data_IF_618395366488
#
_entry.id   IF_618395366488
#
_cell.length_a   1.000
_cell.length_b   1.000
_cell.length_c   1.000
_cell.angle_alpha   90.00
_cell.angle_beta   90.00
_cell.angle_gamma   90.00
#
_symmetry.space_group_name_H-M   'P 1'
#
loop_
_entity.id
_entity.type
_entity.pdbx_description
1 polymer ?
2 non-polymer ?
3 non-polymer ?
4 non-polymer ?
5 water ?
#
# COMPACT_ATOMS: atom_id res chain seq x y z
N UNK A 8 22.19 -12.44 22.66
CA UNK A 8 20.95 -12.67 23.38
C UNK A 8 20.05 -13.65 22.64
N UNK A 9 18.95 -13.14 22.07
CA UNK A 9 18.07 -13.97 21.27
C UNK A 9 18.66 -14.31 19.91
N UNK A 10 19.91 -13.94 19.65
CA UNK A 10 20.51 -14.22 18.35
C UNK A 10 20.77 -15.70 18.13
N UNK A 11 20.73 -16.51 19.18
CA UNK A 11 20.85 -17.94 19.03
C UNK A 11 19.55 -18.67 18.75
N UNK A 12 18.47 -17.94 18.48
CA UNK A 12 17.16 -18.57 18.33
C UNK A 12 17.09 -19.44 17.09
N UNK A 13 17.32 -18.85 15.91
CA UNK A 13 17.20 -19.60 14.67
C UNK A 13 18.26 -20.71 14.57
N UNK A 14 19.38 -20.54 15.26
CA UNK A 14 20.35 -21.64 15.35
C UNK A 14 19.75 -22.83 16.10
N UNK A 15 19.04 -22.56 17.19
CA UNK A 15 18.45 -23.64 17.98
C UNK A 15 17.22 -24.25 17.32
N UNK A 16 16.65 -23.57 16.33
CA UNK A 16 15.48 -24.07 15.64
C UNK A 16 15.82 -24.85 14.37
N UNK A 17 17.09 -24.93 14.00
CA UNK A 17 17.45 -25.58 12.75
C UNK A 17 17.01 -24.80 11.53
N UNK A 18 16.89 -23.50 11.63
CA UNK A 18 16.42 -22.63 10.55
C UNK A 18 17.61 -21.82 10.05
N UNK A 19 17.92 -21.88 8.76
CA UNK A 19 19.08 -21.16 8.25
C UNK A 19 18.84 -19.67 8.16
N UNK A 20 19.90 -18.95 7.79
CA UNK A 20 19.85 -17.52 7.62
C UNK A 20 21.22 -16.89 7.77
N UNK A 21 21.31 -15.60 7.45
CA UNK A 21 22.60 -14.90 7.60
C UNK A 21 22.98 -14.77 9.07
N UNK A 22 24.23 -15.11 9.38
CA UNK A 22 24.69 -15.08 10.76
C UNK A 22 24.67 -13.64 11.27
N UNK A 23 24.02 -13.37 12.41
CA UNK A 23 23.90 -12.00 12.87
C UNK A 23 25.14 -11.51 13.60
N UNK A 24 25.37 -10.20 13.49
CA UNK A 24 26.38 -9.51 14.26
C UNK A 24 25.81 -9.05 15.59
N UNK A 25 26.66 -8.85 16.61
CA UNK A 25 26.14 -8.40 17.91
C UNK A 25 25.39 -7.09 17.81
N UNK A 26 24.28 -7.01 18.53
CA UNK A 26 23.43 -5.81 18.63
C UNK A 26 22.76 -5.47 17.30
N UNK A 27 23.54 -5.41 16.22
CA UNK A 27 22.98 -5.02 14.93
C UNK A 27 22.19 -6.15 14.27
N UNK A 28 22.53 -7.40 14.56
CA UNK A 28 21.85 -8.50 13.90
C UNK A 28 22.26 -8.61 12.46
N UNK A 29 21.29 -8.47 11.55
CA UNK A 29 21.57 -8.54 10.12
C UNK A 29 21.24 -7.23 9.40
N UNK A 30 21.05 -6.13 10.13
CA UNK A 30 20.63 -4.87 9.51
C UNK A 30 21.67 -4.32 8.56
N UNK A 31 22.93 -4.76 8.70
CA UNK A 31 23.98 -4.28 7.81
C UNK A 31 23.75 -4.70 6.37
N UNK A 32 23.10 -5.84 6.14
CA UNK A 32 22.85 -6.33 4.80
C UNK A 32 21.74 -5.57 4.06
N UNK A 33 21.08 -4.62 4.74
CA UNK A 33 20.15 -3.68 4.13
C UNK A 33 20.81 -2.57 3.32
N UNK A 34 22.12 -2.64 3.06
CA UNK A 34 22.78 -1.56 2.33
C UNK A 34 22.34 -1.46 0.89
N UNK A 35 21.60 -2.46 0.37
CA UNK A 35 20.97 -2.37 -0.94
C UNK A 35 19.46 -2.43 -0.85
N UNK A 36 18.89 -2.04 0.28
CA UNK A 36 17.46 -2.17 0.49
C UNK A 36 17.09 -3.55 0.99
N UNK A 37 16.00 -3.64 1.78
CA UNK A 37 15.59 -4.94 2.27
C UNK A 37 15.05 -5.85 1.18
N UNK A 38 14.57 -5.30 0.06
CA UNK A 38 14.08 -6.15 -1.03
C UNK A 38 15.22 -6.97 -1.61
N UNK A 39 16.36 -6.33 -1.92
CA UNK A 39 17.53 -7.07 -2.36
C UNK A 39 17.95 -8.10 -1.32
N UNK A 40 17.86 -7.73 -0.04
CA UNK A 40 18.15 -8.68 1.03
C UNK A 40 17.17 -9.84 1.03
N UNK A 41 15.88 -9.55 0.86
CA UNK A 41 14.88 -10.61 0.86
C UNK A 41 15.05 -11.53 -0.33
N UNK A 42 15.32 -10.98 -1.51
CA UNK A 42 15.49 -11.80 -2.70
C UNK A 42 16.72 -12.67 -2.61
N UNK A 43 17.85 -12.11 -2.15
CA UNK A 43 19.07 -12.89 -2.05
C UNK A 43 18.95 -13.97 -0.97
N UNK A 44 18.33 -13.64 0.16
CA UNK A 44 18.07 -14.65 1.18
C UNK A 44 17.10 -15.71 0.67
N UNK A 45 16.15 -15.31 -0.18
CA UNK A 45 15.22 -16.27 -0.75
C UNK A 45 15.93 -17.28 -1.65
N UNK A 46 17.03 -16.87 -2.29
CA UNK A 46 17.75 -17.74 -3.21
C UNK A 46 18.79 -18.59 -2.50
N UNK A 47 19.33 -18.12 -1.38
CA UNK A 47 20.39 -18.85 -0.68
C UNK A 47 19.86 -19.83 0.35
N UNK A 48 18.68 -19.57 0.94
CA UNK A 48 18.19 -20.39 2.04
C UNK A 48 16.89 -21.13 1.74
N UNK A 49 16.16 -20.76 0.70
CA UNK A 49 15.00 -21.52 0.31
C UNK A 49 13.66 -20.96 0.74
N UNK A 50 12.74 -21.83 1.14
CA UNK A 50 11.37 -21.42 1.41
C UNK A 50 11.22 -20.71 2.76
N UNK A 51 12.06 -21.04 3.73
CA UNK A 51 12.00 -20.44 5.06
C UNK A 51 13.41 -20.06 5.48
N UNK A 52 13.55 -18.90 6.14
CA UNK A 52 14.82 -18.48 6.71
C UNK A 52 14.54 -17.43 7.77
N UNK A 53 15.51 -17.25 8.66
CA UNK A 53 15.38 -16.29 9.73
C UNK A 53 16.57 -15.35 9.80
N UNK A 54 16.30 -14.14 10.28
CA UNK A 54 17.33 -13.13 10.45
C UNK A 54 16.93 -12.24 11.62
N UNK A 55 17.74 -11.22 11.88
CA UNK A 55 17.55 -10.37 13.05
C UNK A 55 17.63 -8.91 12.64
N UNK A 56 16.56 -8.16 12.87
CA UNK A 56 16.59 -6.70 12.81
C UNK A 56 17.02 -6.22 14.19
N UNK A 57 18.33 -5.97 14.35
CA UNK A 57 18.86 -5.75 15.66
C UNK A 57 18.88 -7.05 16.43
N UNK A 58 18.14 -7.12 17.53
CA UNK A 58 17.96 -8.35 18.29
C UNK A 58 16.57 -8.93 18.10
N UNK A 59 15.78 -8.39 17.17
CA UNK A 59 14.43 -8.87 16.93
C UNK A 59 14.48 -10.01 15.91
N UNK A 60 14.13 -11.23 16.28
CA UNK A 60 14.13 -12.33 15.30
C UNK A 60 12.96 -12.20 14.34
N UNK A 61 13.25 -12.34 13.05
CA UNK A 61 12.24 -12.26 12.00
C UNK A 61 12.29 -13.56 11.21
N UNK A 62 11.15 -14.23 11.09
CA UNK A 62 11.03 -15.46 10.34
C UNK A 62 10.37 -15.18 8.99
N UNK A 63 11.11 -15.42 7.91
CA UNK A 63 10.59 -15.21 6.57
C UNK A 63 10.01 -16.51 6.02
N UNK A 64 8.80 -16.44 5.50
CA UNK A 64 8.13 -17.59 4.92
C UNK A 64 7.71 -17.26 3.50
N UNK A 65 7.85 -18.24 2.60
CA UNK A 65 7.43 -18.09 1.21
C UNK A 65 6.50 -19.20 0.74
N UNK A 66 6.12 -20.13 1.61
CA UNK A 66 5.23 -21.21 1.23
C UNK A 66 3.78 -20.73 1.26
N UNK A 67 3.01 -20.98 0.20
CA UNK A 67 1.65 -20.40 0.15
C UNK A 67 0.72 -20.92 1.24
N UNK A 68 0.74 -22.22 1.51
CA UNK A 68 -0.12 -22.77 2.56
C UNK A 68 0.24 -22.19 3.92
N UNK A 69 1.54 -22.06 4.21
CA UNK A 69 1.96 -21.47 5.48
C UNK A 69 1.58 -20.00 5.55
N UNK A 70 1.75 -19.28 4.43
CA UNK A 70 1.34 -17.87 4.38
C UNK A 70 -0.16 -17.74 4.62
N UNK A 71 -0.95 -18.63 4.01
CA UNK A 71 -2.39 -18.61 4.21
C UNK A 71 -2.75 -18.87 5.68
N UNK A 72 -2.00 -19.76 6.34
CA UNK A 72 -2.25 -20.03 7.75
C UNK A 72 -1.97 -18.79 8.59
N UNK A 73 -0.91 -18.05 8.27
CA UNK A 73 -0.56 -16.87 9.06
C UNK A 73 -1.58 -15.75 8.84
N UNK A 74 -1.84 -15.42 7.57
CA UNK A 74 -2.68 -14.27 7.27
C UNK A 74 -4.17 -14.54 7.48
N UNK A 75 -4.61 -15.80 7.38
CA UNK A 75 -6.03 -16.09 7.38
C UNK A 75 -6.40 -17.06 8.48
N UNK A 76 -5.82 -18.27 8.46
CA UNK A 76 -6.28 -19.35 9.33
C UNK A 76 -6.07 -19.02 10.80
N UNK A 77 -4.91 -18.46 11.15
CA UNK A 77 -4.55 -18.20 12.53
C UNK A 77 -4.37 -16.70 12.79
N UNK A 78 -5.23 -15.87 12.20
CA UNK A 78 -5.12 -14.44 12.38
C UNK A 78 -5.62 -13.99 13.75
N UNK A 79 -6.86 -14.36 14.10
CA UNK A 79 -7.45 -13.87 15.33
C UNK A 79 -6.75 -14.43 16.55
N UNK A 80 -6.33 -15.70 16.50
CA UNK A 80 -5.79 -16.36 17.68
C UNK A 80 -4.30 -16.14 17.88
N UNK A 81 -3.54 -15.95 16.80
CA UNK A 81 -2.09 -15.88 16.91
C UNK A 81 -1.55 -14.62 16.25
N UNK A 82 -1.74 -14.50 14.94
CA UNK A 82 -1.10 -13.43 14.17
C UNK A 82 -2.07 -12.26 13.97
N UNK A 83 -2.46 -11.65 15.10
CA UNK A 83 -3.42 -10.55 15.07
C UNK A 83 -2.78 -9.20 14.80
N UNK A 84 -1.49 -9.05 15.08
CA UNK A 84 -0.86 -7.75 15.07
C UNK A 84 0.41 -7.76 14.21
N UNK A 85 0.77 -6.57 13.75
CA UNK A 85 2.01 -6.34 13.03
C UNK A 85 3.07 -5.82 14.00
N UNK A 86 4.23 -5.44 13.46
CA UNK A 86 5.30 -4.92 14.29
C UNK A 86 4.84 -3.64 14.99
N UNK A 87 5.02 -3.52 16.30
CA UNK A 87 4.53 -2.32 17.02
C UNK A 87 5.32 -1.08 16.61
N UNK A 88 4.61 -0.13 16.01
CA UNK A 88 5.21 1.12 15.56
C UNK A 88 5.11 2.18 16.65
N UNK A 89 6.13 3.03 16.72
CA UNK A 89 6.17 4.09 17.69
C UNK A 89 7.45 4.90 17.60
N UNK A 90 7.54 5.99 18.37
CA UNK A 90 6.52 6.55 19.28
C UNK A 90 5.45 7.32 18.53
N UNK A 91 4.20 7.30 19.00
CA UNK A 91 3.10 7.92 18.27
C UNK A 91 2.26 8.79 19.20
N UNK A 92 2.04 8.35 20.42
CA UNK A 92 1.18 9.05 21.34
C UNK A 92 -0.26 8.64 21.13
N UNK A 93 -1.12 9.62 20.86
CA UNK A 93 -2.53 9.33 20.60
C UNK A 93 -2.73 8.53 19.32
N UNK A 94 -1.78 8.60 18.39
CA UNK A 94 -1.88 7.82 17.17
C UNK A 94 -1.80 6.32 17.41
N UNK A 95 -1.58 5.88 18.65
CA UNK A 95 -1.61 4.45 18.92
C UNK A 95 -3.00 3.87 18.70
N UNK A 96 -4.03 4.71 18.74
CA UNK A 96 -5.41 4.27 18.58
C UNK A 96 -5.86 4.30 17.13
N UNK A 97 -4.96 4.56 16.19
CA UNK A 97 -5.29 4.45 14.78
C UNK A 97 -5.45 2.99 14.40
N UNK A 98 -6.41 2.71 13.51
CA UNK A 98 -6.78 1.33 13.21
C UNK A 98 -5.60 0.57 12.63
N UNK A 99 -4.82 1.21 11.75
CA UNK A 99 -3.65 0.56 11.17
C UNK A 99 -2.52 0.36 12.16
N UNK A 100 -2.66 0.84 13.40
CA UNK A 100 -1.62 0.70 14.40
C UNK A 100 -2.11 -0.02 15.66
N UNK A 101 -3.40 0.00 15.97
CA UNK A 101 -3.92 -0.61 17.18
C UNK A 101 -3.74 -2.13 17.14
N UNK A 102 -3.98 -2.77 18.29
CA UNK A 102 -3.71 -4.19 18.46
C UNK A 102 -4.90 -4.92 19.04
N UNK A 103 -5.08 -6.17 18.59
CA UNK A 103 -6.01 -7.13 19.19
C UNK A 103 -7.42 -6.57 19.38
N UNK A 104 -7.84 -6.43 20.64
CA UNK A 104 -9.22 -6.07 20.93
C UNK A 104 -9.56 -4.66 20.47
N UNK A 105 -8.61 -3.72 20.63
CA UNK A 105 -8.89 -2.36 20.19
C UNK A 105 -8.96 -2.27 18.67
N UNK A 106 -8.08 -2.99 17.97
CA UNK A 106 -8.18 -3.04 16.51
C UNK A 106 -9.43 -3.76 16.07
N UNK A 107 -9.76 -4.89 16.72
CA UNK A 107 -10.96 -5.64 16.37
C UNK A 107 -12.20 -4.76 16.42
N UNK A 108 -12.24 -3.83 17.37
CA UNK A 108 -13.35 -2.89 17.44
C UNK A 108 -13.24 -1.84 16.34
N UNK A 109 -12.03 -1.29 16.16
CA UNK A 109 -11.84 -0.27 15.13
C UNK A 109 -12.14 -0.82 13.74
N UNK A 110 -11.83 -2.10 13.51
CA UNK A 110 -12.15 -2.72 12.23
C UNK A 110 -13.67 -2.80 12.03
N UNK A 111 -14.38 -3.31 13.03
CA UNK A 111 -15.83 -3.39 12.95
C UNK A 111 -16.47 -2.01 12.92
N UNK A 112 -15.82 -1.02 13.53
CA UNK A 112 -16.37 0.33 13.52
C UNK A 112 -16.25 0.97 12.15
N UNK A 113 -15.12 0.74 11.46
CA UNK A 113 -14.83 1.40 10.19
C UNK A 113 -15.05 0.50 8.97
N UNK A 114 -15.51 -0.74 9.17
CA UNK A 114 -15.77 -1.61 8.02
C UNK A 114 -16.81 -1.05 7.06
N UNK A 115 -17.98 -0.54 7.49
CA UNK A 115 -19.01 -0.16 6.52
C UNK A 115 -18.68 1.02 5.62
N UNK A 116 -17.50 1.62 5.78
CA UNK A 116 -17.10 2.73 4.93
C UNK A 116 -16.86 2.46 3.45
N UNK A 117 -16.52 1.23 3.08
CA UNK A 117 -16.27 0.85 1.70
C UNK A 117 -17.00 -0.44 1.35
N UNK A 118 -18.31 -0.47 1.58
CA UNK A 118 -19.12 -1.63 1.22
C UNK A 118 -19.33 -1.65 -0.29
N UNK A 119 -20.22 -2.54 -0.74
CA UNK A 119 -20.53 -2.61 -2.16
C UNK A 119 -21.20 -1.32 -2.64
N UNK A 120 -22.30 -0.95 -1.98
CA UNK A 120 -23.02 0.27 -2.35
C UNK A 120 -22.44 1.55 -1.76
N UNK A 121 -21.60 1.45 -0.73
CA UNK A 121 -20.99 2.65 -0.16
C UNK A 121 -20.08 3.34 -1.18
N UNK A 122 -19.46 2.57 -2.07
CA UNK A 122 -18.64 3.15 -3.11
C UNK A 122 -19.46 3.62 -4.31
N UNK A 123 -20.69 3.11 -4.44
CA UNK A 123 -21.51 3.47 -5.60
C UNK A 123 -21.97 4.91 -5.58
N UNK A 124 -22.34 5.42 -4.41
CA UNK A 124 -22.63 6.84 -4.21
C UNK A 124 -21.40 7.67 -3.89
N UNK A 125 -20.23 7.26 -4.37
CA UNK A 125 -19.02 8.07 -4.33
C UNK A 125 -18.62 8.61 -5.70
N UNK A 126 -18.81 7.81 -6.75
CA UNK A 126 -18.46 8.14 -8.14
C UNK A 126 -19.02 9.48 -8.59
N UNK A 127 -20.29 9.80 -8.30
CA UNK A 127 -20.78 11.14 -8.65
C UNK A 127 -19.97 12.26 -8.02
N UNK A 128 -19.37 12.02 -6.86
CA UNK A 128 -18.52 13.04 -6.25
C UNK A 128 -17.10 12.93 -6.79
N UNK A 129 -16.60 11.71 -6.98
CA UNK A 129 -15.25 11.52 -7.50
C UNK A 129 -15.14 12.02 -8.94
N UNK A 130 -16.21 11.87 -9.73
CA UNK A 130 -16.15 12.21 -11.14
C UNK A 130 -15.90 13.69 -11.35
N UNK A 131 -16.44 14.54 -10.47
CA UNK A 131 -16.24 15.98 -10.60
C UNK A 131 -14.77 16.35 -10.47
N UNK A 132 -14.06 15.71 -9.55
CA UNK A 132 -12.63 16.00 -9.40
C UNK A 132 -11.83 15.49 -10.57
N UNK A 133 -12.36 14.50 -11.30
CA UNK A 133 -11.69 14.05 -12.51
C UNK A 133 -11.51 15.18 -13.51
N UNK A 134 -12.60 15.92 -13.78
CA UNK A 134 -12.52 17.05 -14.72
C UNK A 134 -11.49 18.07 -14.27
N UNK A 135 -11.45 18.35 -12.96
CA UNK A 135 -10.47 19.28 -12.40
C UNK A 135 -9.08 18.84 -12.77
N UNK A 136 -8.85 17.53 -12.78
CA UNK A 136 -7.56 16.99 -13.18
C UNK A 136 -7.33 17.21 -14.68
N UNK A 137 -8.33 16.89 -15.51
CA UNK A 137 -8.13 17.05 -16.96
C UNK A 137 -7.99 18.52 -17.33
N UNK A 138 -8.55 19.42 -16.51
CA UNK A 138 -8.36 20.86 -16.74
C UNK A 138 -6.92 21.25 -16.45
N UNK A 139 -6.43 20.93 -15.25
CA UNK A 139 -5.04 21.15 -14.92
C UNK A 139 -4.10 20.30 -15.76
N UNK A 140 -4.59 19.22 -16.36
CA UNK A 140 -3.77 18.44 -17.27
C UNK A 140 -3.72 19.07 -18.66
N UNK A 141 -4.81 19.71 -19.09
CA UNK A 141 -4.91 20.18 -20.47
C UNK A 141 -3.91 21.29 -20.75
N UNK A 142 -3.25 21.79 -19.70
CA UNK A 142 -2.19 22.81 -19.89
C UNK A 142 -1.25 22.31 -20.98
N UNK A 143 -0.89 23.19 -21.93
CA UNK A 143 -0.07 22.77 -23.09
C UNK A 143 1.34 23.37 -23.01
N UNK A 144 2.16 22.92 -22.06
CA UNK A 144 3.57 23.38 -22.04
C UNK A 144 4.36 22.51 -23.01
N UNK A 145 4.03 22.58 -24.30
CA UNK A 145 4.68 21.70 -25.31
C UNK A 145 6.00 22.30 -25.78
N UNK A 149 8.48 17.64 -19.75
CA UNK A 149 7.52 16.62 -19.30
C UNK A 149 6.61 17.16 -18.18
N UNK A 150 6.03 16.26 -17.39
CA UNK A 150 5.12 16.66 -16.28
C UNK A 150 5.43 15.78 -15.06
N UNK A 151 5.57 16.38 -13.87
CA UNK A 151 5.77 15.52 -12.68
C UNK A 151 4.46 14.81 -12.38
N UNK A 152 4.37 13.52 -12.70
CA UNK A 152 3.10 12.82 -12.56
C UNK A 152 2.61 12.79 -11.12
N UNK A 153 3.52 12.82 -10.14
CA UNK A 153 3.12 12.64 -8.75
C UNK A 153 2.29 13.82 -8.25
N UNK A 154 2.76 15.04 -8.51
CA UNK A 154 2.07 16.22 -7.97
C UNK A 154 0.65 16.33 -8.51
N UNK A 155 0.48 16.11 -9.82
CA UNK A 155 -0.86 16.19 -10.41
C UNK A 155 -1.76 15.09 -9.84
N UNK A 156 -1.23 13.88 -9.72
CA UNK A 156 -2.01 12.80 -9.12
C UNK A 156 -2.23 13.04 -7.63
N UNK A 157 -1.23 13.58 -6.95
CA UNK A 157 -1.39 13.87 -5.52
C UNK A 157 -2.41 14.95 -5.27
N UNK A 158 -2.46 15.96 -6.13
CA UNK A 158 -3.51 16.97 -6.03
C UNK A 158 -4.89 16.35 -6.14
N UNK A 159 -5.05 15.42 -7.08
CA UNK A 159 -6.35 14.75 -7.27
C UNK A 159 -6.67 13.84 -6.08
N UNK A 160 -5.73 12.97 -5.70
CA UNK A 160 -6.00 11.97 -4.68
C UNK A 160 -6.28 12.60 -3.33
N UNK A 161 -5.67 13.76 -3.05
CA UNK A 161 -6.03 14.49 -1.83
C UNK A 161 -7.43 15.07 -1.94
N UNK A 162 -7.79 15.56 -3.13
CA UNK A 162 -9.10 16.16 -3.31
C UNK A 162 -10.22 15.14 -3.17
N UNK A 163 -9.95 13.87 -3.45
CA UNK A 163 -11.00 12.86 -3.45
C UNK A 163 -11.17 12.23 -2.06
N UNK A 164 -10.07 12.03 -1.32
CA UNK A 164 -10.21 11.38 -0.02
C UNK A 164 -10.64 12.39 1.04
N UNK A 165 -10.29 13.66 0.88
CA UNK A 165 -10.79 14.69 1.77
C UNK A 165 -12.26 15.01 1.51
N UNK A 166 -12.81 14.54 0.39
CA UNK A 166 -14.20 14.76 0.03
C UNK A 166 -15.09 13.58 0.35
N UNK A 167 -14.57 12.36 0.12
CA UNK A 167 -15.33 11.12 0.45
C UNK A 167 -15.38 10.94 1.97
N UNK A 168 -14.38 11.45 2.69
CA UNK A 168 -14.33 11.30 4.17
C UNK A 168 -15.01 12.51 4.83
N UNK A 169 -14.77 13.71 4.31
CA UNK A 169 -15.35 14.95 4.89
C UNK A 169 -15.76 15.89 3.74
N UNK A 170 -16.36 17.03 4.05
CA UNK A 170 -16.83 17.94 2.98
C UNK A 170 -15.82 19.02 2.68
N UNK A 171 -15.04 18.85 1.61
CA UNK A 171 -14.07 19.92 1.20
C UNK A 171 -13.71 19.59 -0.25
N UNK A 172 -13.58 20.62 -1.10
CA UNK A 172 -12.95 20.47 -2.45
C UNK A 172 -11.71 21.36 -2.45
N UNK A 173 -10.70 21.06 -3.26
CA UNK A 173 -9.44 21.86 -3.17
C UNK A 173 -8.96 21.75 -4.63
N UNK A 174 -9.09 22.82 -5.43
CA UNK A 174 -8.33 22.98 -6.66
C UNK A 174 -6.91 23.27 -6.17
N UNK A 175 -6.05 22.25 -6.22
CA UNK A 175 -4.68 22.33 -5.74
C UNK A 175 -3.72 22.98 -6.75
N UNK A 176 -4.27 23.68 -7.76
CA UNK A 176 -3.44 24.59 -8.54
C UNK A 176 -2.78 25.63 -7.66
N UNK A 177 -3.41 25.96 -6.54
CA UNK A 177 -2.86 26.92 -5.58
C UNK A 177 -2.38 25.98 -4.49
N UNK A 178 -2.15 26.54 -3.30
CA UNK A 178 -1.53 25.75 -2.21
C UNK A 178 -2.57 25.00 -1.39
N UNK A 179 -2.35 23.71 -1.08
CA UNK A 179 -3.23 22.95 -0.21
C UNK A 179 -2.66 23.05 1.21
N UNK A 180 -3.19 22.27 2.15
CA UNK A 180 -2.77 22.38 3.56
C UNK A 180 -2.18 21.04 3.98
N UNK A 181 -2.46 19.99 3.21
CA UNK A 181 -1.93 18.64 3.51
C UNK A 181 -0.40 18.66 3.45
N UNK A 182 0.31 18.52 4.58
CA UNK A 182 1.76 18.58 4.61
C UNK A 182 2.43 17.20 4.69
N UNK A 183 1.63 16.12 4.77
CA UNK A 183 2.20 14.75 4.87
C UNK A 183 3.52 14.79 5.65
N UNK A 198 11.73 11.45 6.14
CA UNK A 198 11.77 10.16 6.84
C UNK A 198 13.17 9.78 7.31
N UNK A 199 13.80 8.80 6.67
CA UNK A 199 15.19 8.38 7.02
C UNK A 199 15.41 8.37 8.53
N UNK A 200 14.56 7.63 9.26
CA UNK A 200 14.76 7.46 10.73
C UNK A 200 14.19 6.09 11.14
N UNK A 201 15.05 5.14 11.49
CA UNK A 201 14.57 3.77 11.83
C UNK A 201 15.54 3.11 12.82
N UNK A 202 16.36 3.90 13.52
CA UNK A 202 17.28 3.34 14.54
C UNK A 202 16.51 2.34 15.41
N UNK A 203 15.24 2.64 15.71
CA UNK A 203 14.40 1.73 16.55
C UNK A 203 14.52 0.30 16.01
N UNK A 204 14.43 0.12 14.68
CA UNK A 204 14.44 -1.25 14.17
C UNK A 204 15.63 -2.02 14.72
N UNK A 205 16.75 -1.33 14.92
CA UNK A 205 17.87 -1.92 15.62
C UNK A 205 17.63 -1.92 17.13
N UNK A 206 17.17 -0.79 17.67
CA UNK A 206 17.10 -0.57 19.11
C UNK A 206 15.72 -0.04 19.45
N UNK A 207 14.71 -0.92 19.51
CA UNK A 207 13.33 -0.43 19.67
C UNK A 207 12.93 -0.24 21.11
N UNK A 208 13.79 -0.72 22.02
CA UNK A 208 13.53 -0.75 23.45
C UNK A 208 13.46 0.68 23.97
N UNK A 209 13.88 1.60 23.12
CA UNK A 209 13.79 3.03 23.33
C UNK A 209 12.44 3.62 22.95
N UNK A 210 11.54 2.84 22.34
CA UNK A 210 10.19 3.33 22.07
C UNK A 210 9.43 3.65 23.36
N UNK A 211 9.39 2.78 24.37
CA UNK A 211 8.73 3.18 25.63
C UNK A 211 9.38 4.37 26.30
N UNK A 212 10.64 4.67 25.99
CA UNK A 212 11.25 5.91 26.47
C UNK A 212 10.53 7.11 25.89
N UNK A 213 10.28 7.08 24.57
CA UNK A 213 9.68 8.21 23.89
C UNK A 213 8.17 8.27 24.08
N UNK A 214 7.53 7.15 24.43
CA UNK A 214 6.12 7.18 24.80
C UNK A 214 5.87 7.96 26.08
N UNK A 215 6.91 8.20 26.87
CA UNK A 215 6.83 9.08 28.04
C UNK A 215 7.64 10.34 27.87
N UNK A 216 8.53 10.40 26.88
CA UNK A 216 9.26 11.61 26.54
C UNK A 216 8.43 12.59 25.72
N UNK A 217 7.14 12.31 25.56
CA UNK A 217 6.20 13.16 24.81
C UNK A 217 6.53 13.36 23.33
N UNK A 218 6.57 12.24 22.62
CA UNK A 218 6.96 12.20 21.21
C UNK A 218 5.79 11.69 20.40
N UNK A 219 5.49 12.36 19.29
CA UNK A 219 4.41 11.94 18.41
C UNK A 219 4.96 11.48 17.06
N UNK A 226 1.53 14.80 15.04
CA UNK A 226 0.81 15.87 14.30
C UNK A 226 0.30 16.93 15.27
N UNK A 227 0.12 18.16 14.79
CA UNK A 227 -0.45 19.23 15.64
C UNK A 227 -1.42 20.06 14.80
N UNK A 228 -0.92 20.70 13.73
CA UNK A 228 -1.84 21.43 12.82
C UNK A 228 -3.03 20.51 12.52
N UNK A 229 -2.74 19.32 12.00
CA UNK A 229 -3.81 18.40 11.65
C UNK A 229 -4.39 17.70 12.86
N UNK A 230 -3.67 17.67 13.99
CA UNK A 230 -4.20 17.00 15.17
C UNK A 230 -5.44 17.69 15.73
N UNK A 231 -5.72 18.91 15.29
CA UNK A 231 -6.96 19.57 15.70
C UNK A 231 -7.74 20.13 14.50
N UNK A 232 -7.05 20.42 13.40
CA UNK A 232 -7.74 20.84 12.18
C UNK A 232 -8.79 19.81 11.77
N UNK A 233 -8.47 18.53 11.91
CA UNK A 233 -9.47 17.48 11.73
C UNK A 233 -10.47 17.53 12.87
N UNK A 234 -9.98 17.64 14.11
CA UNK A 234 -10.80 17.60 15.32
C UNK A 234 -11.93 18.62 15.27
N UNK A 235 -11.68 19.74 14.58
CA UNK A 235 -12.65 20.82 14.45
C UNK A 235 -13.96 20.32 13.86
N UNK A 236 -13.87 19.40 12.91
CA UNK A 236 -15.00 18.84 12.19
C UNK A 236 -16.07 18.48 13.20
N UNK A 237 -17.18 19.19 13.12
CA UNK A 237 -18.36 18.92 13.92
C UNK A 237 -19.59 18.60 13.09
N UNK A 238 -19.80 19.32 11.98
CA UNK A 238 -20.92 19.09 11.05
C UNK A 238 -22.24 18.95 11.80
N UNK A 239 -22.52 19.92 12.67
CA UNK A 239 -23.75 19.95 13.44
C UNK A 239 -24.06 21.35 13.96
N UNK A 250 -20.45 8.55 4.49
CA UNK A 250 -19.66 9.62 5.08
C UNK A 250 -18.79 9.09 6.21
N UNK A 251 -17.47 9.09 6.00
CA UNK A 251 -16.55 8.57 7.00
C UNK A 251 -16.55 9.42 8.27
N UNK A 252 -16.59 10.74 8.11
CA UNK A 252 -16.60 11.62 9.28
C UNK A 252 -17.91 11.50 10.04
N UNK A 253 -19.05 11.52 9.32
CA UNK A 253 -20.34 11.45 9.98
C UNK A 253 -20.75 10.08 10.51
N UNK A 254 -20.19 9.03 9.91
CA UNK A 254 -20.40 7.65 10.43
C UNK A 254 -19.43 7.35 11.58
N UNK A 255 -18.91 8.40 12.23
CA UNK A 255 -17.95 8.21 13.34
C UNK A 255 -18.37 9.13 14.49
N UNK A 256 -18.64 10.40 14.20
CA UNK A 256 -19.15 11.32 15.26
C UNK A 256 -20.38 10.67 15.89
N UNK A 257 -20.99 9.71 15.20
CA UNK A 257 -22.13 8.96 15.78
C UNK A 257 -21.70 8.49 17.18
N UNK A 258 -20.39 8.32 17.40
CA UNK A 258 -19.87 7.93 18.74
C UNK A 258 -20.86 8.35 19.82
N UNK A 266 -21.13 1.64 26.04
CA UNK A 266 -21.58 0.40 25.41
C UNK A 266 -20.41 -0.37 24.82
N UNK A 267 -19.19 0.04 25.20
CA UNK A 267 -17.95 -0.54 24.69
C UNK A 267 -17.80 -0.33 23.18
N UNK A 268 -18.37 0.76 22.67
CA UNK A 268 -18.30 1.06 21.24
C UNK A 268 -18.26 2.57 21.03
N UNK A 269 -17.35 3.25 21.73
CA UNK A 269 -17.26 4.69 21.68
C UNK A 269 -16.13 5.12 20.74
N UNK A 270 -15.79 6.41 20.80
CA UNK A 270 -14.73 6.99 19.98
C UNK A 270 -14.45 8.42 20.41
N UNK A 271 -13.28 8.65 21.01
CA UNK A 271 -12.91 9.99 21.43
C UNK A 271 -12.66 10.87 20.19
N UNK A 272 -12.52 12.17 20.46
CA UNK A 272 -12.15 13.11 19.41
C UNK A 272 -10.80 12.73 18.80
N UNK A 273 -9.82 12.38 19.65
CA UNK A 273 -8.52 11.98 19.14
C UNK A 273 -8.63 10.70 18.31
N UNK A 274 -9.49 9.78 18.74
CA UNK A 274 -9.74 8.56 17.98
C UNK A 274 -10.29 8.90 16.61
N UNK A 275 -11.29 9.77 16.56
CA UNK A 275 -11.78 10.31 15.29
C UNK A 275 -10.62 10.79 14.43
N UNK A 276 -9.77 11.64 15.01
CA UNK A 276 -8.66 12.21 14.24
C UNK A 276 -7.67 11.12 13.84
N UNK A 277 -7.35 10.23 14.78
CA UNK A 277 -6.38 9.17 14.52
C UNK A 277 -6.78 8.28 13.36
N UNK A 278 -8.08 8.02 13.21
CA UNK A 278 -8.53 7.28 12.02
C UNK A 278 -8.50 8.17 10.79
N UNK A 279 -8.82 9.46 10.96
CA UNK A 279 -8.83 10.39 9.83
C UNK A 279 -7.42 10.57 9.27
N UNK A 280 -6.41 10.58 10.14
CA UNK A 280 -5.04 10.75 9.68
C UNK A 280 -4.62 9.60 8.79
N UNK A 281 -5.05 8.38 9.15
CA UNK A 281 -4.71 7.20 8.35
C UNK A 281 -5.42 7.25 7.00
N UNK A 282 -6.73 7.51 7.02
CA UNK A 282 -7.51 7.50 5.78
C UNK A 282 -7.03 8.58 4.80
N UNK A 283 -6.64 9.75 5.33
CA UNK A 283 -6.18 10.82 4.47
C UNK A 283 -4.85 10.45 3.83
N UNK A 284 -3.89 9.99 4.64
CA UNK A 284 -2.58 9.63 4.11
C UNK A 284 -2.69 8.50 3.10
N UNK A 285 -3.44 7.45 3.43
CA UNK A 285 -3.59 6.31 2.54
C UNK A 285 -4.29 6.70 1.24
N UNK A 286 -5.33 7.53 1.33
CA UNK A 286 -6.04 7.96 0.13
C UNK A 286 -5.25 8.91 -0.74
N UNK A 287 -4.31 9.63 -0.16
CA UNK A 287 -3.48 10.54 -0.93
C UNK A 287 -2.24 9.86 -1.49
N UNK A 288 -1.46 9.20 -0.63
CA UNK A 288 -0.16 8.69 -1.04
C UNK A 288 -0.29 7.43 -1.89
N UNK A 289 -0.99 6.41 -1.37
CA UNK A 289 -1.08 5.13 -2.07
C UNK A 289 -1.68 5.31 -3.45
N UNK A 290 -2.77 6.06 -3.55
CA UNK A 290 -3.40 6.30 -4.84
C UNK A 290 -2.43 6.99 -5.81
N UNK A 291 -1.92 8.16 -5.42
CA UNK A 291 -1.08 8.94 -6.31
C UNK A 291 0.22 8.19 -6.66
N UNK A 292 0.80 7.49 -5.69
CA UNK A 292 2.06 6.78 -5.94
C UNK A 292 1.88 5.68 -6.98
N UNK A 293 0.83 4.87 -6.83
CA UNK A 293 0.59 3.80 -7.79
C UNK A 293 0.17 4.36 -9.14
N UNK A 294 -0.64 5.43 -9.14
CA UNK A 294 -1.03 6.06 -10.40
C UNK A 294 0.19 6.50 -11.20
N UNK A 295 1.19 7.08 -10.53
CA UNK A 295 2.40 7.49 -11.23
C UNK A 295 3.20 6.29 -11.71
N UNK A 296 3.22 5.22 -10.93
CA UNK A 296 3.90 3.99 -11.38
C UNK A 296 3.18 3.39 -12.58
N UNK A 297 1.85 3.44 -12.60
CA UNK A 297 1.10 2.92 -13.73
C UNK A 297 1.42 3.73 -14.99
N UNK A 298 1.47 5.06 -14.85
CA UNK A 298 1.74 5.92 -16.00
C UNK A 298 3.16 5.72 -16.53
N UNK A 299 4.12 5.43 -15.65
CA UNK A 299 5.47 5.15 -16.12
C UNK A 299 5.50 3.93 -17.02
N UNK A 300 4.81 2.86 -16.62
CA UNK A 300 4.78 1.65 -17.44
C UNK A 300 3.98 1.86 -18.72
N UNK A 301 2.96 2.73 -18.69
CA UNK A 301 2.20 3.01 -19.90
C UNK A 301 3.03 3.83 -20.89
N UNK A 302 3.84 4.75 -20.39
CA UNK A 302 4.69 5.55 -21.28
C UNK A 302 5.79 4.70 -21.90
N UNK A 303 6.39 3.80 -21.12
CA UNK A 303 7.46 2.95 -21.61
C UNK A 303 6.94 1.73 -22.37
N UNK A 304 5.63 1.55 -22.44
CA UNK A 304 5.01 0.46 -23.21
C UNK A 304 3.85 1.05 -24.01
N UNK A 305 4.14 1.66 -25.16
CA UNK A 305 3.06 2.28 -25.94
C UNK A 305 1.99 1.30 -26.40
N UNK A 306 2.35 0.05 -26.66
CA UNK A 306 1.36 -0.93 -27.09
C UNK A 306 0.34 -1.19 -25.98
N UNK A 307 0.80 -1.24 -24.73
CA UNK A 307 -0.12 -1.45 -23.62
C UNK A 307 -0.95 -0.19 -23.38
N UNK A 308 -0.32 0.99 -23.42
CA UNK A 308 -1.05 2.23 -23.26
C UNK A 308 -2.06 2.43 -24.38
N UNK A 309 -1.72 2.02 -25.60
CA UNK A 309 -2.64 2.15 -26.72
C UNK A 309 -3.77 1.14 -26.64
N UNK A 310 -3.46 -0.13 -26.33
CA UNK A 310 -4.50 -1.13 -26.21
C UNK A 310 -5.44 -0.81 -25.06
N UNK A 311 -4.93 -0.19 -24.00
CA UNK A 311 -5.80 0.23 -22.90
C UNK A 311 -6.69 1.39 -23.33
N UNK A 312 -6.13 2.37 -24.04
CA UNK A 312 -6.94 3.49 -24.50
C UNK A 312 -8.03 3.05 -25.46
N UNK A 313 -7.78 1.98 -26.22
CA UNK A 313 -8.84 1.40 -27.05
C UNK A 313 -9.94 0.82 -26.17
N UNK A 314 -9.57 0.21 -25.04
CA UNK A 314 -10.55 -0.40 -24.15
C UNK A 314 -11.49 0.66 -23.57
N UNK A 315 -10.97 1.84 -23.25
CA UNK A 315 -11.80 2.88 -22.67
C UNK A 315 -12.73 3.49 -23.71
N UNK A 316 -12.29 3.57 -24.97
CA UNK A 316 -13.13 4.14 -26.01
C UNK A 316 -14.32 3.25 -26.31
N UNK A 317 -14.14 1.93 -26.29
CA UNK A 317 -15.23 1.03 -26.66
C UNK A 317 -16.29 0.97 -25.55
N UNK A 318 -15.88 0.53 -24.35
CA UNK A 318 -16.82 0.39 -23.25
C UNK A 318 -17.48 1.72 -22.92
N UNK A 319 -16.71 2.80 -22.93
CA UNK A 319 -17.24 4.14 -22.72
C UNK A 319 -17.17 4.92 -24.02
N UNK A 320 -18.17 4.79 -24.90
CA UNK A 320 -18.10 5.47 -26.20
C UNK A 320 -18.35 6.97 -26.06
N UNK A 321 -17.75 7.74 -26.97
CA UNK A 321 -17.89 9.19 -27.00
C UNK A 321 -17.41 9.83 -25.70
N UNK A 322 -16.44 9.19 -25.04
CA UNK A 322 -15.95 9.62 -23.73
C UNK A 322 -17.12 9.82 -22.75
N UNK A 323 -17.94 8.78 -22.63
CA UNK A 323 -19.08 8.82 -21.71
C UNK A 323 -18.56 8.95 -20.27
N UNK A 324 -19.34 9.59 -19.40
CA UNK A 324 -18.89 9.79 -18.01
C UNK A 324 -18.65 8.46 -17.33
N UNK A 325 -17.52 8.30 -16.64
CA UNK A 325 -17.22 7.03 -15.95
C UNK A 325 -18.20 6.81 -14.80
N UNK A 326 -18.94 5.70 -14.87
CA UNK A 326 -19.88 5.33 -13.83
C UNK A 326 -19.26 4.24 -12.95
N UNK A 327 -20.03 3.78 -11.96
CA UNK A 327 -19.52 2.75 -11.06
C UNK A 327 -19.46 1.39 -11.73
N UNK A 328 -20.30 1.15 -12.74
CA UNK A 328 -20.35 -0.15 -13.40
C UNK A 328 -19.48 -0.25 -14.64
N UNK A 329 -19.10 0.89 -15.24
CA UNK A 329 -18.20 0.85 -16.38
C UNK A 329 -16.77 0.53 -15.97
N UNK A 330 -16.37 0.95 -14.77
CA UNK A 330 -15.04 0.63 -14.26
C UNK A 330 -14.90 -0.87 -14.03
N UNK A 331 -15.94 -1.48 -13.47
CA UNK A 331 -15.90 -2.87 -13.03
C UNK A 331 -15.89 -3.88 -14.17
N UNK A 332 -15.94 -3.44 -15.44
CA UNK A 332 -15.94 -4.36 -16.56
C UNK A 332 -14.76 -4.19 -17.50
N UNK A 333 -14.04 -3.07 -17.43
CA UNK A 333 -12.86 -2.89 -18.26
C UNK A 333 -11.87 -3.92 -17.73
N UNK A 334 -11.71 -5.01 -18.48
CA UNK A 334 -10.88 -6.11 -18.00
C UNK A 334 -9.39 -5.81 -18.15
N UNK A 335 -8.97 -5.31 -19.32
CA UNK A 335 -7.57 -5.00 -19.54
C UNK A 335 -7.08 -3.91 -18.60
N UNK A 336 -7.96 -2.96 -18.25
CA UNK A 336 -7.61 -1.97 -17.23
C UNK A 336 -7.28 -2.65 -15.92
N UNK A 337 -8.07 -3.65 -15.53
CA UNK A 337 -7.80 -4.37 -14.29
C UNK A 337 -6.46 -5.09 -14.36
N UNK A 338 -6.10 -5.64 -15.52
CA UNK A 338 -4.82 -6.31 -15.66
C UNK A 338 -3.66 -5.33 -15.53
N UNK A 339 -3.84 -4.11 -16.03
CA UNK A 339 -2.75 -3.14 -16.04
C UNK A 339 -2.44 -2.69 -14.61
N UNK A 340 -3.47 -2.40 -13.82
CA UNK A 340 -3.21 -2.00 -12.43
C UNK A 340 -2.73 -3.19 -11.61
N UNK A 341 -3.12 -4.41 -12.00
CA UNK A 341 -2.68 -5.58 -11.27
C UNK A 341 -1.21 -5.88 -11.52
N UNK A 342 -0.80 -5.82 -12.80
CA UNK A 342 0.60 -6.08 -13.13
C UNK A 342 1.53 -5.01 -12.56
N UNK A 343 1.05 -3.76 -12.48
CA UNK A 343 1.86 -2.72 -11.86
C UNK A 343 2.03 -2.95 -10.36
N UNK A 344 0.97 -3.44 -9.71
CA UNK A 344 1.07 -3.76 -8.28
C UNK A 344 2.00 -4.93 -8.02
N UNK A 345 2.21 -5.81 -9.01
CA UNK A 345 3.17 -6.90 -8.84
C UNK A 345 4.60 -6.35 -8.83
N UNK A 346 4.95 -5.52 -9.82
CA UNK A 346 6.31 -5.01 -9.91
C UNK A 346 6.59 -3.93 -8.87
N UNK A 347 5.56 -3.21 -8.43
CA UNK A 347 5.71 -2.11 -7.48
C UNK A 347 4.70 -2.29 -6.34
N UNK A 348 4.97 -3.21 -5.41
CA UNK A 348 4.09 -3.36 -4.25
C UNK A 348 4.34 -2.24 -3.24
N UNK A 349 3.25 -1.73 -2.67
CA UNK A 349 3.36 -0.70 -1.65
C UNK A 349 3.90 -1.29 -0.36
N UNK A 350 3.60 -2.56 -0.10
CA UNK A 350 4.07 -3.22 1.12
C UNK A 350 5.54 -3.62 1.02
N UNK A 351 5.87 -4.41 0.00
CA UNK A 351 7.18 -5.05 -0.18
C UNK A 351 7.34 -6.15 0.87
N UNK A 352 6.95 -5.88 2.11
CA UNK A 352 6.93 -6.88 3.17
C UNK A 352 5.59 -6.89 3.89
N UNK A 353 5.02 -8.09 4.04
CA UNK A 353 3.90 -8.31 4.95
C UNK A 353 4.43 -8.96 6.22
N UNK A 354 3.91 -8.52 7.37
CA UNK A 354 4.44 -9.00 8.64
C UNK A 354 3.31 -9.19 9.65
N UNK A 355 3.48 -10.19 10.51
CA UNK A 355 2.59 -10.46 11.63
C UNK A 355 3.43 -10.88 12.82
N UNK A 356 3.08 -10.35 14.00
CA UNK A 356 3.79 -10.70 15.23
C UNK A 356 3.16 -11.95 15.83
N UNK A 357 3.98 -12.96 16.08
CA UNK A 357 3.51 -14.18 16.71
C UNK A 357 3.20 -13.90 18.18
N UNK A 358 1.95 -14.10 18.58
CA UNK A 358 1.53 -13.74 19.93
C UNK A 358 1.65 -14.89 20.91
N UNK A 359 1.57 -16.13 20.43
CA UNK A 359 1.73 -17.30 21.29
C UNK A 359 2.30 -18.43 20.46
N UNK A 360 2.85 -19.43 21.16
CA UNK A 360 3.53 -20.54 20.50
C UNK A 360 2.57 -21.27 19.56
N UNK A 361 3.05 -21.56 18.35
CA UNK A 361 2.25 -22.23 17.33
C UNK A 361 3.09 -23.29 16.63
N UNK A 362 2.38 -24.26 16.04
CA UNK A 362 2.97 -25.20 15.09
C UNK A 362 2.10 -25.17 13.84
N UNK A 363 2.62 -24.57 12.77
CA UNK A 363 1.88 -24.38 11.54
C UNK A 363 2.61 -25.10 10.40
N UNK A 364 1.87 -25.92 9.66
CA UNK A 364 2.42 -26.69 8.54
C UNK A 364 3.66 -27.48 8.94
N UNK A 365 3.64 -28.01 10.17
CA UNK A 365 4.74 -28.80 10.66
C UNK A 365 5.99 -28.01 11.01
N UNK A 366 5.83 -26.88 11.70
CA UNK A 366 6.96 -26.07 12.11
C UNK A 366 6.56 -25.23 13.31
N UNK A 367 7.39 -25.25 14.35
CA UNK A 367 7.10 -24.54 15.59
C UNK A 367 7.64 -23.12 15.53
N UNK A 368 6.86 -22.17 16.04
CA UNK A 368 7.23 -20.76 16.08
C UNK A 368 7.04 -20.24 17.49
N UNK A 369 8.06 -19.66 18.13
CA UNK A 369 7.91 -19.15 19.48
C UNK A 369 7.17 -17.80 19.49
N UNK A 370 6.74 -17.41 20.68
CA UNK A 370 6.11 -16.12 20.88
C UNK A 370 7.12 -15.00 20.69
N UNK A 371 6.65 -13.89 20.14
CA UNK A 371 7.48 -12.71 19.97
C UNK A 371 8.26 -12.64 18.68
N UNK A 372 8.22 -13.68 17.86
CA UNK A 372 8.89 -13.67 16.56
C UNK A 372 7.99 -12.97 15.55
N UNK A 373 8.58 -12.11 14.73
CA UNK A 373 7.87 -11.47 13.64
C UNK A 373 7.96 -12.37 12.42
N UNK A 374 6.80 -12.80 11.91
CA UNK A 374 6.73 -13.60 10.70
C UNK A 374 6.57 -12.65 9.51
N UNK A 375 7.50 -12.71 8.57
CA UNK A 375 7.52 -11.81 7.43
C UNK A 375 7.25 -12.58 6.14
N UNK A 376 6.44 -12.00 5.27
CA UNK A 376 6.15 -12.53 3.95
C UNK A 376 6.75 -11.57 2.93
N UNK A 377 7.85 -11.92 2.27
CA UNK A 377 8.52 -10.99 1.33
C UNK A 377 7.77 -10.85 0.02
N UNK A 378 6.76 -9.98 0.03
CA UNK A 378 5.90 -9.80 -1.13
C UNK A 378 6.70 -9.39 -2.36
N UNK A 379 7.62 -8.43 -2.20
CA UNK A 379 8.43 -7.99 -3.32
C UNK A 379 9.26 -9.15 -3.88
N UNK A 380 9.87 -9.93 -2.99
CA UNK A 380 10.66 -11.07 -3.45
C UNK A 380 9.79 -12.12 -4.13
N UNK A 381 8.57 -12.31 -3.61
CA UNK A 381 7.65 -13.28 -4.21
C UNK A 381 7.05 -12.76 -5.51
N UNK A 382 6.82 -11.45 -5.60
CA UNK A 382 6.30 -10.88 -6.84
C UNK A 382 7.34 -10.93 -7.96
N UNK A 383 8.63 -10.94 -7.61
CA UNK A 383 9.71 -11.00 -8.58
C UNK A 383 10.32 -12.39 -8.66
N UNK A 384 9.61 -13.41 -8.21
CA UNK A 384 10.18 -14.76 -8.13
C UNK A 384 10.09 -15.45 -9.50
N UNK A 385 11.22 -15.83 -10.10
CA UNK A 385 11.15 -16.55 -11.39
C UNK A 385 10.49 -17.92 -11.30
N UNK A 386 10.28 -18.45 -10.09
CA UNK A 386 9.59 -19.73 -9.95
C UNK A 386 8.09 -19.61 -10.11
N UNK A 387 7.52 -18.42 -9.93
CA UNK A 387 6.09 -18.21 -10.12
C UNK A 387 5.76 -17.27 -11.28
N UNK A 388 6.74 -16.55 -11.81
CA UNK A 388 6.53 -15.66 -12.94
C UNK A 388 7.66 -15.86 -13.94
N UNK A 389 7.32 -16.03 -15.21
CA UNK A 389 8.32 -16.11 -16.26
C UNK A 389 8.76 -14.71 -16.66
N UNK A 390 10.08 -14.50 -16.73
CA UNK A 390 10.66 -13.17 -16.94
C UNK A 390 10.02 -12.19 -15.96
N UNK A 391 10.24 -12.36 -14.66
CA UNK A 391 9.46 -11.60 -13.67
C UNK A 391 9.78 -10.11 -13.64
N UNK A 392 10.93 -9.69 -14.15
CA UNK A 392 11.26 -8.27 -14.17
C UNK A 392 10.56 -7.52 -15.29
N UNK A 393 9.81 -8.21 -16.16
CA UNK A 393 9.16 -7.59 -17.29
C UNK A 393 7.73 -7.18 -16.94
N UNK A 394 7.29 -6.08 -17.53
CA UNK A 394 5.91 -5.60 -17.39
C UNK A 394 5.06 -6.28 -18.44
N UNK A 395 4.25 -7.25 -18.01
CA UNK A 395 3.40 -8.03 -18.92
C UNK A 395 2.02 -8.19 -18.28
N UNK A 396 1.07 -7.30 -18.60
CA UNK A 396 -0.26 -7.40 -18.01
C UNK A 396 -1.04 -8.63 -18.44
N UNK A 397 -0.56 -9.39 -19.43
CA UNK A 397 -1.23 -10.63 -19.82
C UNK A 397 -1.15 -11.70 -18.75
N UNK A 398 -0.27 -11.54 -17.76
CA UNK A 398 -0.26 -12.49 -16.65
C UNK A 398 -1.61 -12.54 -15.96
N UNK A 399 -2.36 -11.44 -15.98
CA UNK A 399 -3.66 -11.35 -15.33
C UNK A 399 -4.81 -11.44 -16.32
N UNK A 400 -4.60 -12.08 -17.46
CA UNK A 400 -5.67 -12.26 -18.43
C UNK A 400 -6.68 -13.29 -17.91
N UNK A 401 -7.73 -13.51 -18.69
CA UNK A 401 -8.79 -14.45 -18.29
C UNK A 401 -8.23 -15.85 -18.05
N UNK A 402 -7.38 -16.33 -18.97
CA UNK A 402 -6.84 -17.68 -18.85
C UNK A 402 -5.65 -17.76 -17.89
N UNK A 403 -4.84 -16.71 -17.82
CA UNK A 403 -3.64 -16.74 -16.98
C UNK A 403 -3.92 -16.34 -15.54
N UNK A 404 -5.14 -15.91 -15.23
CA UNK A 404 -5.50 -15.57 -13.86
C UNK A 404 -5.47 -16.77 -12.93
N UNK A 405 -5.68 -17.98 -13.46
CA UNK A 405 -5.74 -19.16 -12.61
C UNK A 405 -4.37 -19.63 -12.13
N UNK A 406 -3.32 -19.40 -12.92
CA UNK A 406 -1.98 -19.85 -12.55
C UNK A 406 -1.38 -19.06 -11.41
N UNK A 407 -2.03 -17.97 -10.97
CA UNK A 407 -1.49 -17.11 -9.92
C UNK A 407 -2.03 -17.58 -8.57
N UNK A 408 -1.13 -17.81 -7.63
CA UNK A 408 -1.55 -18.18 -6.29
C UNK A 408 -1.90 -16.93 -5.49
N UNK A 409 -3.09 -16.85 -4.89
CA UNK A 409 -3.47 -15.64 -4.16
C UNK A 409 -2.70 -15.41 -2.89
N UNK A 410 -1.70 -16.24 -2.58
CA UNK A 410 -0.84 -16.03 -1.42
C UNK A 410 0.62 -15.82 -1.83
N UNK A 411 0.89 -15.71 -3.13
CA UNK A 411 2.17 -15.23 -3.62
C UNK A 411 2.07 -13.79 -4.10
N UNK A 412 0.97 -13.47 -4.80
CA UNK A 412 0.66 -12.11 -5.23
C UNK A 412 -0.35 -11.54 -4.25
N UNK A 413 0.13 -10.72 -3.31
CA UNK A 413 -0.71 -10.13 -2.26
C UNK A 413 -0.40 -8.64 -2.15
N UNK A 414 -0.83 -7.84 -3.13
CA UNK A 414 -0.54 -6.40 -3.06
C UNK A 414 -1.34 -5.69 -1.97
N UNK A 415 -2.52 -6.20 -1.64
CA UNK A 415 -3.34 -5.66 -0.55
C UNK A 415 -3.35 -6.58 0.67
N UNK A 416 -2.44 -7.55 0.71
CA UNK A 416 -2.54 -8.46 1.84
C UNK A 416 -3.76 -9.35 1.68
N UNK A 417 -4.08 -10.05 2.76
CA UNK A 417 -5.30 -10.86 2.82
C UNK A 417 -5.60 -11.14 4.28
N UNK A 418 -6.81 -11.67 4.51
CA UNK A 418 -7.25 -11.98 5.85
C UNK A 418 -7.95 -10.82 6.50
N UNK A 419 -8.23 -10.95 7.80
CA UNK A 419 -8.96 -9.88 8.51
C UNK A 419 -8.20 -8.57 8.60
N UNK A 420 -6.87 -8.58 8.45
CA UNK A 420 -6.07 -7.36 8.49
C UNK A 420 -5.59 -6.92 7.11
N UNK A 421 -6.34 -7.26 6.06
CA UNK A 421 -5.97 -6.81 4.72
C UNK A 421 -6.26 -5.32 4.59
N UNK A 422 -5.97 -4.77 3.41
CA UNK A 422 -6.22 -3.36 3.14
C UNK A 422 -7.72 -3.10 3.16
N UNK A 423 -8.19 -2.34 4.16
CA UNK A 423 -9.62 -2.09 4.29
C UNK A 423 -10.12 -1.16 3.20
N UNK A 424 -9.25 -0.35 2.60
CA UNK A 424 -9.65 0.55 1.55
C UNK A 424 -9.23 0.04 0.18
N UNK A 425 -9.13 -1.28 0.04
CA UNK A 425 -8.69 -1.87 -1.22
C UNK A 425 -9.61 -1.52 -2.36
N UNK A 426 -10.92 -1.73 -2.18
CA UNK A 426 -11.87 -1.47 -3.26
C UNK A 426 -12.05 0.02 -3.51
N UNK A 427 -11.88 0.85 -2.48
CA UNK A 427 -11.90 2.29 -2.70
C UNK A 427 -10.67 2.73 -3.47
N UNK A 428 -9.51 2.14 -3.16
CA UNK A 428 -8.29 2.48 -3.88
C UNK A 428 -8.34 2.00 -5.32
N UNK A 429 -8.85 0.79 -5.54
CA UNK A 429 -8.95 0.27 -6.91
C UNK A 429 -9.92 1.11 -7.73
N UNK A 430 -11.05 1.50 -7.14
CA UNK A 430 -12.03 2.31 -7.87
C UNK A 430 -11.51 3.72 -8.09
N UNK A 431 -10.93 4.33 -7.05
CA UNK A 431 -10.44 5.70 -7.17
C UNK A 431 -9.31 5.80 -8.19
N UNK A 432 -8.47 4.78 -8.27
CA UNK A 432 -7.40 4.78 -9.27
C UNK A 432 -7.95 4.54 -10.66
N UNK A 433 -8.81 3.53 -10.82
CA UNK A 433 -9.34 3.20 -12.13
C UNK A 433 -10.22 4.31 -12.67
N UNK A 434 -10.98 4.99 -11.80
CA UNK A 434 -11.72 6.16 -12.23
C UNK A 434 -10.78 7.25 -12.72
N UNK A 435 -9.56 7.31 -12.19
CA UNK A 435 -8.58 8.29 -12.64
C UNK A 435 -7.92 7.86 -13.94
N UNK A 436 -7.52 6.59 -14.03
CA UNK A 436 -6.88 6.08 -15.24
C UNK A 436 -7.78 6.17 -16.46
N UNK A 437 -9.10 6.18 -16.26
CA UNK A 437 -10.04 6.14 -17.37
C UNK A 437 -10.15 7.52 -18.03
N UNK A 438 -10.39 8.56 -17.24
CA UNK A 438 -10.58 9.89 -17.82
C UNK A 438 -9.27 10.50 -18.30
N UNK A 439 -8.16 10.20 -17.63
CA UNK A 439 -6.89 10.80 -18.01
C UNK A 439 -6.37 10.19 -19.31
N UNK A 440 -6.74 8.94 -19.59
CA UNK A 440 -6.36 8.29 -20.84
C UNK A 440 -7.38 8.48 -21.94
N UNK A 441 -8.63 8.83 -21.60
CA UNK A 441 -9.62 9.18 -22.60
C UNK A 441 -9.27 10.46 -23.34
N UNK A 442 -8.40 11.30 -22.76
CA UNK A 442 -8.07 12.59 -23.33
C UNK A 442 -6.60 12.76 -23.67
N UNK A 443 -5.69 12.14 -22.93
CA UNK A 443 -4.26 12.41 -23.08
C UNK A 443 -3.50 11.13 -23.40
N UNK A 444 -2.32 11.32 -23.99
CA UNK A 444 -1.32 10.28 -24.16
C UNK A 444 -0.05 10.69 -23.43
N UNK A 445 0.67 9.70 -22.92
CA UNK A 445 1.84 9.94 -22.09
C UNK A 445 3.06 9.30 -22.73
N UNK A 446 4.19 10.01 -22.66
CA UNK A 446 5.35 9.73 -23.48
C UNK A 446 6.61 10.06 -22.69
N UNK A 447 7.69 9.30 -22.87
CA UNK A 447 8.94 9.60 -22.17
C UNK A 447 9.48 10.98 -22.52
N UNK A 448 10.52 11.37 -21.80
CA UNK A 448 11.13 12.68 -21.98
C UNK A 448 12.61 12.60 -21.61
N UNK A 449 13.32 13.70 -21.89
CA UNK A 449 14.73 13.77 -21.50
C UNK A 449 14.87 13.85 -19.99
N UNK A 450 13.86 14.38 -19.28
CA UNK A 450 13.85 14.45 -17.83
C UNK A 450 13.23 13.22 -17.20
N UNK A 451 13.21 12.09 -17.89
CA UNK A 451 12.61 10.86 -17.41
C UNK A 451 13.69 9.84 -17.10
N UNK A 452 13.59 9.19 -15.94
CA UNK A 452 14.53 8.14 -15.56
C UNK A 452 14.10 6.83 -16.19
N UNK A 453 14.88 6.35 -17.16
CA UNK A 453 14.63 5.08 -17.83
C UNK A 453 15.94 4.30 -17.86
N UNK A 454 16.00 3.11 -17.24
CA UNK A 454 14.93 2.44 -16.49
C UNK A 454 14.71 3.05 -15.12
N UNK A 455 13.46 3.14 -14.66
CA UNK A 455 13.17 3.71 -13.35
C UNK A 455 13.78 2.82 -12.26
N UNK A 456 14.47 3.45 -11.32
CA UNK A 456 15.08 2.76 -10.20
C UNK A 456 14.37 3.15 -8.90
N UNK A 457 14.04 2.15 -8.09
CA UNK A 457 13.27 2.43 -6.84
C UNK A 457 14.24 2.77 -5.71
N UNK A 458 13.81 3.65 -4.80
CA UNK A 458 14.66 3.99 -3.62
C UNK A 458 15.05 2.64 -3.00
N UNK A 459 16.34 2.36 -2.90
CA UNK A 459 16.82 1.10 -2.26
C UNK A 459 16.80 1.28 -0.73
N UNK A 460 15.71 1.84 -0.20
CA UNK A 460 15.59 2.03 1.26
C UNK A 460 14.46 1.20 1.83
N UNK A 461 13.31 1.82 2.10
CA UNK A 461 12.16 1.10 2.66
C UNK A 461 10.84 1.72 2.27
N UNK A 462 10.69 2.06 0.98
CA UNK A 462 9.44 2.75 0.53
C UNK A 462 9.25 2.51 -0.97
N UNK A 463 8.03 2.23 -1.41
CA UNK A 463 7.76 2.08 -2.86
C UNK A 463 7.80 3.53 -3.36
N UNK A 464 8.99 4.15 -3.32
CA UNK A 464 9.17 5.48 -3.89
C UNK A 464 10.25 5.38 -4.95
N UNK A 465 10.11 6.06 -6.08
CA UNK A 465 11.18 6.07 -7.08
C UNK A 465 12.35 6.93 -6.64
N UNK A 466 13.52 6.65 -7.20
CA UNK A 466 14.68 7.48 -6.95
C UNK A 466 14.47 8.89 -7.51
N UNK A 467 14.08 8.98 -8.79
CA UNK A 467 13.70 10.22 -9.42
C UNK A 467 12.20 10.21 -9.74
N UNK A 468 11.54 11.35 -9.64
CA UNK A 468 10.09 11.38 -9.90
C UNK A 468 9.77 10.97 -11.34
N UNK A 469 8.55 10.50 -11.53
CA UNK A 469 8.07 10.13 -12.86
C UNK A 469 7.67 11.40 -13.58
N UNK A 470 8.49 11.85 -14.52
CA UNK A 470 8.24 13.07 -15.30
C UNK A 470 8.07 12.62 -16.75
N UNK A 471 6.83 12.59 -17.23
CA UNK A 471 6.52 12.12 -18.56
C UNK A 471 5.98 13.27 -19.42
N UNK A 472 6.27 13.20 -20.71
CA UNK A 472 5.74 14.16 -21.67
C UNK A 472 4.29 13.81 -21.98
N UNK A 473 3.38 14.71 -21.62
CA UNK A 473 1.95 14.49 -21.82
C UNK A 473 1.55 15.12 -23.16
N UNK A 474 0.86 14.34 -23.98
CA UNK A 474 0.35 14.81 -25.26
C UNK A 474 -1.16 14.65 -25.30
N UNK A 475 -1.81 15.45 -26.15
CA UNK A 475 -3.26 15.51 -26.20
C UNK A 475 -3.76 15.07 -27.57
N UNK A 476 -5.08 14.90 -27.66
CA UNK A 476 -5.72 14.50 -28.91
C UNK A 476 -6.76 15.53 -29.34
X LIG B 1 -3.67 -1.97 5.12
X LIG B 1 -1.95 -1.77 0.58
X LIG B 1 -4.82 2.04 -0.30
X LIG B 1 -6.37 1.98 4.30
X LIG B 1 -2.96 -2.26 3.98
X LIG B 1 -1.99 -3.34 3.82
X LIG B 1 -1.51 -3.27 2.56
X LIG B 1 -2.16 -2.16 1.88
X LIG B 1 -0.47 -4.22 1.94
X LIG B 1 -1.58 -4.35 4.90
X LIG B 1 -2.35 -5.65 4.67
X LIG B 1 -1.75 -6.74 5.52
X LIG B 1 -2.21 -7.90 5.42
X LIG B 1 -0.82 -6.45 6.30
X LIG B 1 -2.61 -0.75 -0.07
X LIG B 1 -2.50 -0.43 -1.48
X LIG B 1 -3.30 0.63 -1.72
X LIG B 1 -3.93 1.00 -0.47
X LIG B 1 -1.61 -1.21 -2.46
X LIG B 1 -3.57 1.39 -3.05
X LIG B 1 -3.07 1.06 -4.25
X LIG B 1 -5.51 2.34 0.86
X LIG B 1 -6.54 3.35 0.98
X LIG B 1 -6.98 3.35 2.24
X LIG B 1 -6.25 2.33 2.97
X LIG B 1 -7.03 4.28 -0.15
X LIG B 1 -8.08 4.31 2.76
X LIG B 1 -8.47 4.33 4.04
X LIG B 1 -5.74 0.93 4.94
X LIG B 1 -5.80 0.63 6.36
X LIG B 1 -5.05 -0.45 6.58
X LIG B 1 -4.49 -0.89 5.32
X LIG B 1 -6.58 1.43 7.42
X LIG B 1 -4.84 -1.14 7.94
X LIG B 1 -6.00 -2.09 8.20
X LIG B 1 -5.88 -2.69 9.58
X LIG B 1 -6.83 -3.39 10.01
X LIG B 1 -4.82 -2.48 10.23
X LIG B 1 -3.03 -1.57 2.78
X LIG B 1 -3.48 0.14 0.51
X LIG B 1 -5.36 1.73 2.08
X LIG B 1 -4.94 -0.01 4.34
X LIG B 1 -4.16 0.11 2.44
X LIG C 1 11.29 -4.71 -19.97
X LIG C 1 11.28 -4.20 -18.70
X LIG C 1 9.89 -4.45 -20.57
X LIG C 1 9.02 -3.90 -19.63
X LIG C 1 9.45 -5.83 -21.06
X LIG C 1 8.11 -5.95 -20.76
X LIG D 1 -2.67 2.29 4.15
X LIG D 1 2.38 4.94 10.52
X LIG D 1 2.08 6.09 9.54
X LIG D 1 1.01 6.99 9.73
X LIG D 1 2.58 7.24 7.45
X LIG D 1 2.84 6.23 8.38
X LIG D 1 1.63 0.45 10.90
X LIG D 1 2.66 -0.08 9.81
X LIG D 1 -1.34 1.24 2.58
X LIG D 1 2.01 3.47 10.00
X LIG D 1 0.74 8.01 8.80
X LIG D 1 1.53 8.13 7.65
X LIG D 1 0.62 3.35 9.32
X LIG D 1 -0.74 2.72 7.22
X LIG D 1 -1.46 4.06 6.99
X LIG D 1 -1.90 4.33 5.53
X LIG D 1 -1.66 3.23 4.50
X LIG D 1 -0.45 3.11 3.79
X LIG D 1 -0.28 2.12 2.84
X LIG D 1 2.10 -1.36 9.06
X LIG D 1 1.27 -1.10 7.79
X LIG D 1 1.92 -0.91 6.52
X LIG D 1 3.34 -0.95 6.35
X LIG D 1 3.97 -0.78 5.16
X LIG D 1 3.20 -0.54 3.97
X LIG D 1 1.84 -0.48 4.08
X LIG D 1 1.17 -0.67 5.32
X LIG D 1 -0.23 -0.61 5.43
X LIG D 1 -0.87 -0.78 6.62
X LIG D 1 -0.11 -1.04 7.82
X LIG D 1 5.23 0.13 9.99
X LIG D 1 6.52 -0.15 10.75
X LIG D 1 6.56 -0.75 12.01
X LIG D 1 8.88 -0.68 12.20
X LIG D 1 8.98 -0.08 10.93
X LIG D 1 7.79 0.19 10.21
X LIG D 1 0.51 2.89 7.95
X LIG D 1 -2.52 1.33 3.23
X LIG D 1 3.97 -0.31 10.47
X LIG D 1 7.68 -1.01 12.72
X LIG D 1 -0.36 3.68 9.96
X LIG D 1 5.26 0.74 8.94
X LIG D 1 1.95 2.21 11.41
#
# INVERSE_FOLDING_TARGET
>A
MAYLYGTHSHGLFKKLGIPGPTPLPFLGNILSYHKGFCMFDMECHKKYGKVWGFYDGQQPVLAITDPDMIKTVLVKECYSVFTNRRPFGPVGFMKSAISIAEDEEWKRLRSLLSPTFTSGKLKEMVPIIAQYGDVLVRNLRREAETGKPVTLKDVFGAYSMDVITSTSFGVNIDSLNNPQDPFVENTKKLLRFDFLDPFFLSITVFPFLIPILEVLNICVFPREVTNFLRKSVKRMKESRLEDTQKHRVDFLQLMIDSQNSKETESHKALSDLELVAQSIIFIFAGYETTSSVLSFIMYELATHPDVQQKLQEEIDAVLPNKAPPTYDTVLQMEYLDMVVNETLRLFPIAMRLERVCKKDVEINGMFIPKGVVVMIPSYALHRDPKYWTEPEKFLPERFSKKNKDNIDPYIYTPFGSGPRNCIGMRFALMNMKLALIRVLQNFSFKPCKETQIPLKLSLGGLLQPEKPVVLKVESRDGTVSGAHHHH
>B hetero
1 HEM CHA CHB CHC CHD C1A C2A C3A C4A CMA CAA CBA CGA O1A O2A C1B C2B C3B C4B CMB CAB CBB C1C C2C C3C C4C CMC CAC CBC C1D C2D C3D C4D CMD CAD CBD CGD O1D O2D NA NB NC ND FE
>C hetero
1 GOL C1 O1 C2 O2 C3 O3
>D hetero
1 A1A4V C12 C14 C15 C16 C19 C20 C22 C23 C10 C13 C17 C18 C02 C04 C05 C06 C07 C08 C09 C24 C25 C26 C27 C28 C29 C30 C31 C32 C33 C34 C36 C38 C39 C41 C42 C43 N03 N11 N35 N40 O01 O37 S21
#
